data_IF_851072282372
#
_entry.id   IF_851072282372
#
_cell.length_a   1.000
_cell.length_b   1.000
_cell.length_c   1.000
_cell.angle_alpha   90.00
_cell.angle_beta   90.00
_cell.angle_gamma   90.00
#
_symmetry.space_group_name_H-M   'P 1'
#
loop_
_entity.id
_entity.type
_entity.pdbx_description
1 polymer ?
#
# COMPACT_ATOMS: atom_id res chain seq x y z
N UNK A 1 25.75 5.82 8.89
CA UNK A 1 25.72 7.25 9.79
C UNK A 1 26.20 8.33 9.19
N UNK A 2 26.04 9.10 8.45
CA UNK A 2 26.61 9.94 7.52
C UNK A 2 27.47 10.84 7.79
N UNK A 3 28.60 11.74 8.01
CA UNK A 3 29.48 12.10 8.02
C UNK A 3 29.12 13.61 8.87
N UNK A 4 27.93 14.02 8.62
CA UNK A 4 27.23 15.55 8.94
C UNK A 4 26.78 15.01 10.37
N UNK A 5 26.22 13.80 10.89
CA UNK A 5 25.44 13.59 12.22
C UNK A 5 26.52 13.35 13.23
N UNK A 6 28.07 13.40 12.66
CA UNK A 6 29.00 13.33 13.70
C UNK A 6 29.50 14.48 14.07
N UNK A 7 29.67 15.84 12.97
CA UNK A 7 29.91 16.50 12.98
C UNK A 7 29.10 17.49 13.86
N UNK A 8 28.10 17.28 14.07
CA UNK A 8 27.05 18.45 14.78
C UNK A 8 27.13 17.36 16.87
N UNK A 9 27.58 16.32 16.31
CA UNK A 9 28.10 15.54 17.57
C UNK A 9 29.21 16.23 18.15
N UNK A 10 30.30 16.71 17.88
CA UNK A 10 31.10 16.98 18.36
C UNK A 10 31.15 18.27 18.28
N UNK A 11 30.51 19.36 17.30
CA UNK A 11 30.29 20.58 17.98
C UNK A 11 29.33 20.79 19.47
N UNK A 12 28.65 19.86 19.55
CA UNK A 12 27.74 20.08 21.33
C UNK A 12 29.09 19.64 21.75
N UNK A 13 29.62 18.41 21.74
CA UNK A 13 30.54 18.02 22.69
C UNK A 13 31.66 18.97 23.46
N UNK A 14 32.33 20.02 22.08
CA UNK A 14 33.36 21.00 21.93
C UNK A 14 32.94 22.59 22.58
N UNK A 15 31.19 22.80 22.13
CA UNK A 15 30.97 23.85 22.57
C UNK A 15 30.76 23.55 24.46
N UNK A 16 30.54 22.71 24.95
CA UNK A 16 30.49 22.24 26.53
C UNK A 16 31.97 22.28 26.54
N UNK A 17 32.48 21.65 26.64
CA UNK A 17 33.96 21.33 26.80
C UNK A 17 34.49 23.10 27.04
N UNK A 18 34.65 23.47 26.25
CA UNK A 18 34.77 25.33 26.42
C UNK A 18 33.83 25.75 26.88
N UNK A 19 32.40 25.62 27.45
CA UNK A 19 32.17 26.48 28.65
C UNK A 19 32.76 25.86 29.69
N UNK A 20 32.67 24.42 30.25
CA UNK A 20 33.63 24.03 31.26
C UNK A 20 35.28 24.64 31.49
N UNK A 21 35.63 24.84 30.53
CA UNK A 21 37.06 25.24 30.39
C UNK A 21 37.08 26.70 31.10
N UNK A 22 36.00 27.53 30.42
CA UNK A 22 35.74 28.72 30.55
C UNK A 22 35.41 29.57 31.71
N UNK A 23 34.57 28.45 32.52
CA UNK A 23 34.20 28.13 33.79
C UNK A 23 35.39 28.18 34.85
N UNK A 24 36.25 27.33 34.70
CA UNK A 24 37.44 26.90 35.50
C UNK A 24 38.32 28.17 35.61
N UNK A 25 38.08 29.36 34.61
CA UNK A 25 39.04 30.41 35.06
C UNK A 25 38.62 31.98 35.57
N UNK A 26 37.41 31.14 36.30
CA UNK A 26 36.65 32.67 36.58
C UNK A 26 35.42 32.15 37.73
N UNK A 27 35.90 32.07 38.84
CA UNK A 27 35.13 30.85 40.30
C UNK A 27 34.08 32.20 40.55
N UNK A 28 34.06 32.90 40.81
CA UNK A 28 33.28 34.00 41.25
C UNK A 28 32.32 34.73 40.54
N UNK A 29 31.68 34.26 39.32
CA UNK A 29 30.73 34.35 38.47
C UNK A 29 29.27 33.77 39.27
N UNK A 30 28.84 34.59 40.12
CA UNK A 30 27.22 33.89 40.63
C UNK A 30 26.31 33.77 39.14
N UNK A 31 26.81 32.97 38.05
CA UNK A 31 25.62 32.60 36.94
C UNK A 31 25.97 31.28 36.77
N UNK A 32 25.49 30.26 37.41
CA UNK A 32 24.60 29.02 37.11
C UNK A 32 23.29 29.37 36.79
N UNK A 33 22.84 29.56 35.74
CA UNK A 33 21.64 29.16 34.78
C UNK A 33 20.34 28.42 35.93
N UNK A 34 20.00 29.34 36.63
CA UNK A 34 19.05 29.61 37.98
C UNK A 34 18.44 28.20 37.93
N UNK A 35 18.98 26.85 38.58
CA UNK A 35 18.54 25.86 38.35
C UNK A 35 19.42 24.88 39.40
N UNK A 36 18.50 24.58 40.73
CA UNK A 36 19.47 23.75 41.78
C UNK A 36 19.55 22.35 41.39
N UNK A 37 20.40 21.87 41.95
CA UNK A 37 21.11 20.34 41.68
C UNK A 37 19.76 19.14 41.75
N UNK A 38 18.47 19.21 42.01
CA UNK A 38 17.51 18.47 42.11
C UNK A 38 16.88 18.76 40.62
N UNK A 39 16.87 20.01 40.09
CA UNK A 39 16.57 20.23 38.51
C UNK A 39 17.79 19.55 37.58
N UNK A 40 19.20 19.83 37.98
CA UNK A 40 20.28 18.75 36.95
C UNK A 40 19.98 17.62 36.84
N UNK A 41 19.98 16.53 38.37
CA UNK A 41 19.74 14.91 38.42
C UNK A 41 18.09 14.64 37.43
N UNK A 42 17.01 15.32 37.82
CA UNK A 42 15.84 15.72 36.97
C UNK A 42 16.08 15.62 35.34
N UNK A 43 16.78 16.56 34.95
CA UNK A 43 17.03 16.54 33.74
C UNK A 43 17.67 15.11 32.77
N UNK A 44 19.43 14.85 33.86
CA UNK A 44 20.04 13.58 33.45
C UNK A 44 18.97 12.48 33.67
N UNK A 45 18.08 12.34 34.48
CA UNK A 45 17.01 11.22 34.30
C UNK A 45 15.91 10.96 33.21
N UNK A 46 15.31 11.97 33.05
CA UNK A 46 14.69 12.53 31.52
C UNK A 46 15.63 12.43 30.32
N UNK A 47 16.31 12.54 30.31
CA UNK A 47 17.65 12.10 29.30
C UNK A 47 17.66 10.45 29.02
N UNK A 48 17.88 10.03 30.07
CA UNK A 48 18.02 8.72 30.02
C UNK A 48 16.92 7.89 29.68
N UNK A 49 16.05 8.03 30.43
CA UNK A 49 14.45 7.71 29.91
C UNK A 49 14.39 7.56 28.38
N UNK A 50 14.48 9.06 27.97
CA UNK A 50 14.17 9.25 26.45
C UNK A 50 15.19 8.79 25.61
N UNK A 51 16.05 8.56 25.99
CA UNK A 51 17.16 7.54 25.20
C UNK A 51 16.79 6.13 24.84
N UNK A 52 16.24 5.64 25.68
CA UNK A 52 15.91 4.13 26.10
C UNK A 52 14.65 3.72 25.53
N UNK A 53 13.47 4.98 25.39
CA UNK A 53 12.39 4.94 24.68
C UNK A 53 12.65 5.26 22.88
N UNK A 54 13.96 6.14 22.75
CA UNK A 54 14.22 6.20 21.79
C UNK A 54 14.44 5.00 20.86
N UNK A 55 15.27 4.01 21.35
CA UNK A 55 16.30 3.03 21.23
C UNK A 55 15.08 1.89 21.03
N UNK A 56 14.01 1.65 21.54
CA UNK A 56 12.71 0.91 21.76
C UNK A 56 11.71 1.19 20.67
N UNK A 57 11.81 2.79 20.10
CA UNK A 57 10.64 2.58 19.09
C UNK A 57 11.59 2.59 17.98
N UNK A 58 13.22 3.01 18.17
CA UNK A 58 13.65 2.57 16.81
C UNK A 58 13.68 0.79 16.60
N UNK A 59 14.28 0.24 17.48
CA UNK A 59 13.93 -1.42 17.43
C UNK A 59 12.54 -1.40 16.47
N UNK A 60 11.74 -0.91 17.46
CA UNK A 60 10.07 -1.53 16.80
C UNK A 60 10.25 -0.97 15.41
N UNK A 61 10.39 0.42 15.36
CA UNK A 61 10.04 0.95 13.43
C UNK A 61 11.17 -0.02 12.80
N UNK A 62 12.46 -0.24 13.00
CA UNK A 62 13.01 -1.65 12.27
C UNK A 62 12.67 -2.63 11.54
N UNK A 63 11.95 -3.27 12.59
CA UNK A 63 10.93 -4.46 12.65
C UNK A 63 9.49 -4.29 11.78
N UNK A 64 9.15 -3.12 12.12
CA UNK A 64 7.63 -3.15 11.14
C UNK A 64 8.24 -2.89 9.69
N UNK A 65 9.48 -1.62 9.81
CA UNK A 65 10.21 -1.77 8.42
C UNK A 65 10.21 -2.78 7.49
N UNK A 66 11.22 -3.81 8.26
CA UNK A 66 11.50 -4.98 7.95
C UNK A 66 10.33 -6.09 7.08
N UNK A 67 9.17 -6.23 7.78
CA UNK A 67 7.93 -6.87 8.04
C UNK A 67 7.18 -5.99 6.54
N UNK A 68 6.90 -4.75 6.55
CA UNK A 68 6.86 -4.28 5.77
C UNK A 68 7.48 -4.71 4.15
N UNK A 69 9.24 -4.52 3.86
CA UNK A 69 9.08 -4.70 3.16
C UNK A 69 8.46 -6.06 2.24
N UNK A 70 9.05 -7.14 3.19
CA UNK A 70 8.22 -8.29 2.72
C UNK A 70 6.86 -8.22 2.24
N UNK A 71 5.83 -7.57 2.94
CA UNK A 71 4.29 -7.35 2.03
C UNK A 71 4.52 -6.30 1.35
N UNK A 72 5.65 -5.31 0.96
CA UNK A 72 5.31 -4.69 -0.23
C UNK A 72 6.09 -5.68 -1.89
N UNK A 73 6.65 -6.73 -1.04
CA UNK A 73 7.20 -6.81 -2.24
C UNK A 73 6.27 -8.59 -2.69
N UNK A 74 5.27 -8.80 -1.74
CA UNK A 74 4.08 -9.27 -1.84
C UNK A 74 3.43 -8.78 -2.86
N UNK A 75 2.73 -7.27 -2.30
CA UNK A 75 1.73 -6.75 -2.91
C UNK A 75 2.12 -6.25 -4.60
N UNK A 76 3.31 -5.89 -4.19
CA UNK A 76 3.93 -5.82 -5.56
C UNK A 76 3.99 -6.75 -6.70
N UNK A 77 4.37 -8.31 -6.13
CA UNK A 77 3.87 -9.69 -6.88
C UNK A 77 2.53 -9.62 -7.46
N UNK A 78 2.26 -9.53 -6.79
CA UNK A 78 0.50 -9.79 -7.01
C UNK A 78 -0.16 -8.57 -7.93
N UNK A 79 0.17 -7.68 -7.92
CA UNK A 79 0.04 -6.34 -8.75
C UNK A 79 1.09 -6.70 -10.32
N UNK A 80 1.55 -7.06 -10.48
CA UNK A 80 2.28 -7.99 -11.49
C UNK A 80 2.04 -8.74 -12.31
N UNK A 81 1.36 -9.96 -11.19
CA UNK A 81 0.19 -11.08 -11.59
C UNK A 81 -0.82 -10.78 -12.43
N UNK A 82 -1.37 -9.91 -11.65
CA UNK A 82 -2.64 -9.13 -12.23
C UNK A 82 -2.22 -8.63 -13.34
N UNK A 83 -1.45 -7.82 -13.72
CA UNK A 83 -1.41 -6.98 -14.92
C UNK A 83 -0.73 -7.87 -16.01
N UNK A 84 -0.14 -9.08 -15.87
CA UNK A 84 0.39 -9.99 -16.53
C UNK A 84 -1.02 -10.83 -17.02
N UNK A 85 -2.18 -11.18 -15.61
CA UNK A 85 -3.59 -11.80 -16.20
C UNK A 85 -4.25 -10.98 -17.30
N UNK A 86 -4.54 -9.46 -17.25
CA UNK A 86 -4.90 -8.88 -18.00
C UNK A 86 -4.06 -8.13 -19.04
N UNK A 87 -2.77 -8.66 -19.57
CA UNK A 87 -2.13 -8.28 -20.63
C UNK A 87 -2.59 -9.40 -21.88
N UNK A 88 -2.99 -10.40 -20.92
CA UNK A 88 -2.85 -12.05 -21.55
C UNK A 88 -4.32 -12.35 -21.76
N UNK A 89 -5.15 -11.54 -20.99
CA UNK A 89 -6.74 -11.74 -21.33
C UNK A 89 -7.25 -10.90 -22.73
N UNK A 90 -6.91 -9.40 -22.67
CA UNK A 90 -6.70 -8.52 -23.78
C UNK A 90 -6.16 -8.96 -24.87
N UNK A 91 -4.83 -9.49 -24.79
CA UNK A 91 -4.49 -10.24 -25.79
C UNK A 91 -5.18 -11.25 -26.55
N UNK A 92 -5.79 -12.80 -25.79
CA UNK A 92 -6.68 -13.29 -26.31
C UNK A 92 -8.10 -12.53 -26.98
N UNK A 93 -8.35 -12.01 -26.41
CA UNK A 93 -9.57 -11.14 -27.26
C UNK A 93 -9.32 -10.21 -28.09
N UNK A 94 -8.04 -10.09 -28.30
CA UNK A 94 -8.01 -9.72 -30.15
C UNK A 94 -7.58 -10.41 -31.02
N UNK A 95 -7.30 -11.43 -30.52
CA UNK A 95 -7.01 -12.67 -31.51
C UNK A 95 -8.63 -12.88 -32.15
N UNK A 96 -8.31 -13.29 -33.62
CA UNK A 96 -9.49 -13.78 -34.13
C UNK A 96 -10.27 -15.49 -34.50
N UNK A 97 -9.05 -15.91 -34.22
CA UNK A 97 -9.34 -17.56 -33.92
C UNK A 97 -8.27 -18.28 -33.17
N UNK A 98 -8.84 -18.95 -32.72
CA UNK A 98 -8.00 -19.72 -31.48
C UNK A 98 -8.27 -21.33 -31.97
N UNK A 99 -6.77 -21.41 -31.07
CA UNK A 99 -6.40 -23.14 -31.06
C UNK A 99 -7.24 -23.54 -29.57
N UNK A 100 -7.65 -24.60 -29.51
CA UNK A 100 -8.07 -25.41 -28.88
C UNK A 100 -7.05 -26.81 -28.20
N UNK A 101 -6.62 -26.37 -26.78
CA UNK A 101 -5.62 -27.01 -26.48
C UNK A 101 -5.92 -29.09 -26.15
N UNK A 102 -7.51 -28.71 -26.11
CA UNK A 102 -8.03 -30.25 -25.56
C UNK A 102 -8.24 -31.12 -26.72
N UNK A 103 -8.47 -30.03 -27.62
CA UNK A 103 -8.92 -30.98 -29.20
C UNK A 103 -8.23 -30.88 -30.39
N UNK A 104 -6.92 -29.49 -30.13
CA UNK A 104 -6.18 -29.41 -30.85
C UNK A 104 -6.41 -29.13 -32.47
N UNK A 105 -7.74 -28.70 -32.30
CA UNK A 105 -8.13 -27.54 -33.48
C UNK A 105 -8.87 -26.13 -33.17
N UNK A 106 -9.48 -25.90 -34.37
CA UNK A 106 -10.08 -24.37 -33.81
C UNK A 106 -11.56 -23.97 -33.02
N UNK A 107 -11.18 -23.76 -32.43
CA UNK A 107 -12.27 -23.33 -30.81
C UNK A 107 -13.33 -23.30 -31.37
N UNK A 108 -14.39 -24.10 -31.75
CA UNK A 108 -15.85 -23.84 -31.86
C UNK A 108 -16.44 -23.56 -30.43
N UNK A 109 -17.16 -22.43 -30.30
CA UNK A 109 -18.11 -21.67 -29.91
C UNK A 109 -17.05 -21.60 -28.39
N UNK A 110 -16.13 -20.11 -28.50
CA UNK A 110 -14.96 -20.64 -27.52
C UNK A 110 -15.13 -19.90 -26.34
N UNK A 111 -14.53 -20.19 -25.29
CA UNK A 111 -14.98 -19.64 -24.05
C UNK A 111 -13.63 -19.43 -23.12
N UNK A 112 -13.35 -18.05 -23.02
CA UNK A 112 -12.47 -17.66 -22.00
C UNK A 112 -12.55 -18.23 -20.78
N UNK A 113 -11.62 -18.61 -20.18
CA UNK A 113 -11.49 -18.90 -18.73
C UNK A 113 -10.83 -17.90 -17.30
N UNK A 114 -11.22 -17.36 -16.94
CA UNK A 114 -10.35 -16.79 -15.81
C UNK A 114 -8.65 -16.67 -15.87
N UNK A 115 -8.04 -17.61 -15.93
CA UNK A 115 -6.52 -17.39 -16.08
C UNK A 115 -6.36 -17.00 -17.37
N UNK A 116 -7.28 -16.88 -18.82
CA UNK A 116 -6.78 -16.33 -20.17
C UNK A 116 -6.64 -16.77 -21.04
N UNK A 117 -7.43 -18.60 -20.74
CA UNK A 117 -7.08 -19.46 -21.72
C UNK A 117 -8.17 -19.67 -22.80
N UNK A 118 -8.27 -20.05 -23.78
CA UNK A 118 -9.43 -20.49 -24.28
C UNK A 118 -9.73 -21.92 -24.62
N UNK A 119 -10.39 -22.38 -25.10
CA UNK A 119 -10.94 -23.90 -25.39
C UNK A 119 -12.74 -23.83 -26.12
N UNK A 120 -12.96 -25.11 -26.53
CA UNK A 120 -13.84 -24.94 -27.02
C UNK A 120 -15.14 -25.15 -26.00
N UNK A 121 -16.43 -24.19 -25.99
CA UNK A 121 -17.10 -24.86 -24.86
C UNK A 121 -17.74 -26.42 -25.06
N UNK A 122 -17.92 -27.19 -25.46
CA UNK A 122 -18.04 -28.97 -25.02
C UNK A 122 -16.82 -29.31 -24.97
N UNK A 123 -15.86 -29.32 -24.83
CA UNK A 123 -14.25 -29.42 -24.27
C UNK A 123 -14.09 -29.48 -23.39
N UNK A 124 -13.99 -28.17 -22.52
CA UNK A 124 -13.98 -27.55 -21.29
C UNK A 124 -15.24 -28.21 -20.04
N UNK A 125 -16.27 -27.97 -21.10
CA UNK A 125 -17.07 -29.08 -20.16
C UNK A 125 -17.40 -30.61 -19.84
N UNK A 126 -16.46 -30.77 -21.20
CA UNK A 126 -16.55 -32.38 -20.86
C UNK A 126 -15.55 -33.07 -19.84
N UNK A 127 -14.28 -31.97 -19.91
CA UNK A 127 -13.29 -32.29 -19.13
C UNK A 127 -13.36 -32.02 -17.73
N UNK A 128 -14.45 -31.12 -17.38
CA UNK A 128 -14.97 -30.72 -16.24
C UNK A 128 -15.54 -31.85 -15.38
N UNK A 129 -17.00 -32.55 -17.06
CA UNK A 129 -17.81 -33.45 -16.36
C UNK A 129 -16.98 -34.92 -15.93
N UNK A 130 -16.11 -35.15 -16.45
CA UNK A 130 -14.96 -36.11 -16.73
C UNK A 130 -13.60 -35.98 -15.19
N UNK A 131 -14.01 -34.95 -14.52
CA UNK A 131 -13.15 -34.70 -13.58
C UNK A 131 -13.30 -35.62 -12.25
N UNK A 132 -12.41 -35.67 -11.26
CA UNK A 132 -12.66 -36.65 -9.96
C UNK A 132 -13.59 -36.30 -9.42
N UNK A 133 -14.10 -34.73 -9.20
CA UNK A 133 -15.06 -34.17 -8.56
C UNK A 133 -15.84 -33.33 -9.13
N UNK A 134 -17.20 -33.85 -9.56
CA UNK A 134 -18.06 -32.91 -9.93
C UNK A 134 -18.30 -31.31 -9.32
N UNK A 135 -17.91 -31.39 -7.81
CA UNK A 135 -18.46 -30.78 -7.39
C UNK A 135 -17.42 -29.65 -6.86
N UNK A 136 -16.23 -29.57 -7.13
CA UNK A 136 -14.77 -28.39 -7.74
C UNK A 136 -14.79 -28.03 -8.50
N UNK A 137 -14.34 -27.19 -8.82
CA UNK A 137 -13.94 -26.06 -9.83
C UNK A 137 -13.00 -27.18 -10.71
N UNK A 138 -12.33 -26.58 -11.85
CA UNK A 138 -11.62 -27.37 -12.85
C UNK A 138 -10.46 -26.50 -12.74
N UNK A 139 -9.22 -27.64 -13.24
CA UNK A 139 -8.03 -26.91 -13.29
C UNK A 139 -7.76 -26.53 -15.12
N UNK A 140 -7.32 -25.34 -15.46
CA UNK A 140 -7.13 -25.59 -16.92
C UNK A 140 -6.40 -26.24 -17.29
N UNK A 141 -6.59 -27.14 -18.19
CA UNK A 141 -5.78 -27.79 -19.20
C UNK A 141 -4.60 -27.44 -19.81
N UNK A 142 -4.24 -26.22 -19.84
CA UNK A 142 -2.72 -25.29 -20.61
C UNK A 142 -1.95 -25.10 -19.22
N UNK A 143 -2.75 -24.33 -18.40
CA UNK A 143 -2.04 -23.97 -16.63
C UNK A 143 -2.16 -24.32 -15.75
N UNK A 144 -2.89 -25.38 -15.65
CA UNK A 144 -3.18 -25.79 -14.10
C UNK A 144 -3.81 -25.11 -13.39
N UNK A 145 -4.29 -23.68 -13.97
CA UNK A 145 -4.46 -22.55 -12.48
C UNK A 145 -6.48 -23.48 -12.86
N UNK A 146 -6.93 -23.61 -11.63
CA UNK A 146 -8.08 -23.21 -11.27
C UNK A 146 -9.46 -22.19 -11.96
N UNK A 147 -10.26 -22.51 -12.90
CA UNK A 147 -10.93 -21.50 -13.27
C UNK A 147 -12.23 -22.03 -12.88
N UNK A 148 -13.01 -20.79 -12.40
CA UNK A 148 -14.63 -20.57 -11.61
C UNK A 148 -15.65 -20.04 -12.58
N UNK A 149 -15.14 -19.38 -13.83
CA UNK A 149 -16.03 -18.93 -14.13
C UNK A 149 -15.35 -18.60 -15.80
N UNK A 150 -16.69 -19.19 -16.83
CA UNK A 150 -16.38 -19.46 -17.86
C UNK A 150 -16.93 -18.43 -18.96
N UNK A 151 -16.82 -17.77 -19.83
CA UNK A 151 -17.01 -16.04 -20.55
C UNK A 151 -16.83 -16.81 -22.41
N UNK A 152 -17.86 -16.96 -22.50
CA UNK A 152 -18.57 -16.60 -24.04
C UNK A 152 -17.44 -15.50 -24.82
N UNK A 153 -16.82 -16.34 -25.96
CA UNK A 153 -15.99 -15.08 -26.84
C UNK A 153 -16.89 -15.07 -28.45
N UNK A 154 -17.09 -14.70 -28.96
CA UNK A 154 -17.40 -14.57 -29.94
C UNK A 154 -18.41 -15.43 -31.08
N UNK A 155 -19.08 -15.98 -30.09
CA UNK A 155 -20.06 -16.73 -30.50
C UNK A 155 -21.28 -16.58 -31.42
N UNK A 156 -21.14 -17.72 -31.92
CA UNK A 156 -22.45 -17.53 -33.56
C UNK A 156 -23.84 -16.44 -33.00
N UNK A 157 -24.12 -15.58 -33.86
CA UNK A 157 -25.80 -15.46 -33.76
C UNK A 157 -26.71 -16.31 -33.71
N UNK A 158 -27.73 -16.72 -32.76
CA UNK A 158 -28.37 -17.62 -33.11
C UNK A 158 -29.52 -17.23 -34.45
N UNK A 159 -29.91 -18.33 -35.04
CA UNK A 159 -30.62 -17.91 -36.69
C UNK A 159 -29.82 -18.31 -37.77
N UNK A 160 -28.33 -18.60 -37.62
CA UNK A 160 -27.89 -18.96 -38.50
C UNK A 160 -28.06 -20.30 -39.20
N UNK A 161 -28.39 -21.02 -38.35
CA UNK A 161 -28.48 -22.81 -39.16
C UNK A 161 -29.53 -23.45 -37.41
N UNK A 162 -30.04 -24.12 -38.03
CA UNK A 162 -31.45 -25.28 -36.87
C UNK A 162 -29.52 -26.14 -36.25
N UNK A 163 -28.94 -26.79 -36.87
CA UNK A 163 -27.45 -26.95 -36.14
C UNK A 163 -26.92 -26.41 -35.14
N UNK A 164 -26.54 -24.98 -36.05
CA UNK A 164 -25.56 -24.08 -34.93
C UNK A 164 -26.65 -23.51 -33.56
N UNK A 165 -27.90 -23.36 -33.78
CA UNK A 165 -28.63 -23.06 -32.81
C UNK A 165 -29.07 -23.97 -31.44
N UNK A 166 -29.67 -25.15 -32.10
CA UNK A 166 -29.10 -26.76 -31.05
C UNK A 166 -28.00 -26.55 -30.30
N UNK A 167 -26.91 -26.55 -31.02
CA UNK A 167 -25.52 -26.27 -30.20
C UNK A 167 -25.07 -25.11 -29.68
N UNK A 168 -25.65 -24.04 -29.89
CA UNK A 168 -25.94 -22.70 -28.94
C UNK A 168 -26.51 -23.04 -28.13
N UNK A 169 -27.63 -23.45 -27.85
CA UNK A 169 -28.44 -23.46 -26.90
C UNK A 169 -27.94 -24.48 -26.09
N UNK A 170 -27.68 -25.98 -26.17
CA UNK A 170 -26.83 -26.83 -25.28
C UNK A 170 -25.42 -26.29 -24.97
N UNK A 171 -24.09 -25.61 -25.32
CA UNK A 171 -23.68 -24.96 -24.83
C UNK A 171 -23.76 -23.58 -24.05
N UNK A 172 -25.27 -23.06 -24.31
CA UNK A 172 -25.31 -21.85 -23.29
C UNK A 172 -25.89 -22.71 -21.54
N UNK A 173 -26.54 -23.57 -21.90
CA UNK A 173 -27.07 -24.06 -20.62
C UNK A 173 -25.89 -25.10 -19.95
N UNK A 174 -24.59 -25.60 -20.48
CA UNK A 174 -23.45 -26.00 -20.20
C UNK A 174 -22.85 -24.94 -19.20
N UNK A 175 -22.61 -24.12 -20.03
CA UNK A 175 -22.04 -22.70 -19.28
C UNK A 175 -22.29 -22.09 -18.14
N UNK A 176 -23.85 -21.81 -18.21
CA UNK A 176 -25.01 -21.62 -17.11
C UNK A 176 -24.77 -22.29 -16.05
N UNK A 177 -24.94 -23.68 -16.43
CA UNK A 177 -24.78 -24.39 -14.53
C UNK A 177 -23.65 -24.59 -14.44
N UNK A 178 -22.07 -24.52 -15.06
CA UNK A 178 -20.79 -24.11 -14.72
C UNK A 178 -20.72 -22.82 -13.91
N UNK A 179 -20.77 -21.73 -15.16
CA UNK A 179 -20.29 -20.68 -13.78
C UNK A 179 -21.64 -20.51 -12.54
N UNK A 180 -22.98 -20.95 -12.32
CA UNK A 180 -24.06 -21.01 -11.11
C UNK A 180 -22.93 -21.60 -9.98
N UNK A 181 -22.57 -23.07 -10.13
CA UNK A 181 -21.68 -23.41 -9.36
C UNK A 181 -20.56 -22.78 -8.75
N UNK A 182 -20.06 -21.90 -9.80
CA UNK A 182 -18.55 -21.84 -9.30
C UNK A 182 -18.06 -20.35 -9.00
N UNK A 183 -18.76 -19.61 -9.77
CA UNK A 183 -18.64 -18.26 -9.97
C UNK A 183 -18.88 -17.24 -8.84
N UNK A 184 -17.99 -17.28 -7.70
CA UNK A 184 -18.23 -16.66 -6.45
C UNK A 184 -17.54 -15.12 -7.13
N UNK A 185 -18.09 -14.49 -6.99
CA UNK A 185 -17.82 -13.16 -7.21
C UNK A 185 -17.52 -12.60 -6.08
N UNK A 186 -16.16 -12.39 -5.67
CA UNK A 186 -15.36 -11.74 -4.01
C UNK A 186 -16.30 -10.39 -4.45
N UNK A 187 -17.13 -10.04 -3.01
CA UNK A 187 -17.61 -8.86 -2.71
C UNK A 187 -16.60 -7.35 -3.10
N UNK A 188 -16.95 -6.65 -4.17
CA UNK A 188 -16.18 -5.53 -4.67
C UNK A 188 -15.43 -4.40 -3.14
N UNK A 189 -16.01 -4.88 -2.23
CA UNK A 189 -15.99 -3.94 -0.85
C UNK A 189 -14.37 -4.42 -0.73
N UNK A 190 -14.06 -5.90 -0.82
CA UNK A 190 -12.58 -6.15 -0.72
C UNK A 190 -11.64 -5.84 -1.09
N UNK A 191 -11.88 -5.50 -2.53
CA UNK A 191 -10.79 -4.59 -3.42
C UNK A 191 -10.83 -3.06 -2.99
N UNK A 192 -11.70 -2.77 -2.60
CA UNK A 192 -11.96 -0.85 -2.03
C UNK A 192 -11.51 -1.10 -0.66
N UNK A 193 -11.52 -1.91 0.26
CA UNK A 193 -10.61 -1.94 1.21
C UNK A 193 -9.40 -2.21 1.19
N UNK A 194 -8.96 -3.33 0.27
CA UNK A 194 -7.17 -3.37 0.00
C UNK A 194 -6.64 -1.87 -0.53
N UNK A 195 -7.31 -1.35 -0.98
CA UNK A 195 -6.82 -0.10 -1.88
C UNK A 195 -6.22 0.82 -0.64
N UNK A 196 -7.80 1.37 -0.19
CA UNK A 196 -8.01 2.24 1.61
C UNK A 196 -6.98 1.84 2.08
N UNK A 197 -6.69 0.17 2.68
CA UNK A 197 -5.49 -0.29 3.61
C UNK A 197 -4.46 0.44 2.87
N UNK A 198 -4.02 0.01 1.76
CA UNK A 198 -2.81 0.10 0.97
C UNK A 198 -2.79 1.88 1.04
N UNK A 199 -3.46 2.59 0.80
CA UNK A 199 -3.27 4.17 0.85
C UNK A 199 -3.04 4.39 2.31
N UNK A 200 -3.73 4.39 3.67
CA UNK A 200 -3.55 4.46 4.71
C UNK A 200 -2.16 4.11 5.57
N UNK A 201 -1.44 2.88 4.75
CA UNK A 201 -0.20 2.36 5.45
C UNK A 201 0.39 3.19 4.07
N UNK A 202 0.91 3.91 3.19
CA UNK A 202 1.43 4.20 2.50
C UNK A 202 1.93 5.59 2.94
N UNK A 203 0.76 6.84 3.44
CA UNK A 203 0.92 7.79 3.67
C UNK A 203 0.82 8.00 5.61
N UNK A 204 1.33 6.54 6.43
CA UNK A 204 0.62 6.54 7.92
C UNK A 204 1.59 7.99 7.90
N UNK A 205 2.73 8.24 8.30
CA UNK A 205 3.84 9.19 8.97
C UNK A 205 3.30 10.38 8.74
N UNK A 206 2.70 10.43 7.20
CA UNK A 206 2.00 11.66 6.82
C UNK A 206 1.01 12.19 7.89
N UNK A 207 0.14 11.46 7.98
CA UNK A 207 -1.00 11.07 9.19
C UNK A 207 -0.51 11.51 10.10
N UNK A 208 0.16 10.72 11.09
CA UNK A 208 0.95 11.40 12.33
C UNK A 208 1.44 12.10 12.43
N UNK A 209 2.28 12.86 11.61
CA UNK A 209 2.55 14.32 11.31
C UNK A 209 1.21 15.27 11.71
N UNK A 210 0.40 14.89 10.36
CA UNK A 210 -1.20 16.41 10.35
C UNK A 210 -1.45 15.95 12.06
N UNK A 211 -1.65 14.94 12.37
CA UNK A 211 -2.81 14.68 13.61
C UNK A 211 -1.89 15.41 14.93
N UNK A 212 -0.43 14.69 15.08
CA UNK A 212 0.29 14.69 16.36
C UNK A 212 0.60 16.16 16.79
N UNK A 213 1.51 16.39 15.43
CA UNK A 213 1.84 18.11 15.58
C UNK A 213 0.79 18.86 16.18
N UNK A 214 -0.61 19.11 15.98
CA UNK A 214 -1.13 19.94 16.20
C UNK A 214 -1.72 19.62 17.62
N UNK A 215 -2.02 18.37 18.18
CA UNK A 215 -2.35 18.15 19.49
C UNK A 215 -1.41 18.47 20.16
N UNK A 216 -0.10 17.72 19.76
CA UNK A 216 1.46 18.91 20.82
C UNK A 216 1.53 20.06 21.20
N UNK A 217 0.86 20.98 19.89
CA UNK A 217 0.76 22.40 20.21
C UNK A 217 -0.30 22.97 20.83
N UNK A 218 -0.98 22.63 20.95
CA UNK A 218 -2.59 22.34 21.84
C UNK A 218 -1.95 22.31 23.48
N UNK A 219 -1.78 21.39 23.36
CA UNK A 219 -0.76 20.46 24.85
C UNK A 219 -0.08 21.67 25.29
N UNK A 220 1.18 21.98 24.71
CA UNK A 220 1.83 22.70 24.97
C UNK A 220 1.61 24.36 25.34
N UNK A 221 0.20 24.87 24.80
CA UNK A 221 -0.07 26.33 24.72
C UNK A 221 -1.04 26.09 26.03
N UNK A 222 -1.65 25.41 26.40
CA UNK A 222 -2.92 24.92 27.16
C UNK A 222 -1.48 24.90 28.34
N UNK A 223 0.15 24.04 28.53
CA UNK A 223 0.59 23.89 29.89
C UNK A 223 1.62 25.29 30.21
N UNK A 224 1.46 26.39 29.05
CA UNK A 224 2.84 27.52 29.10
C UNK A 224 1.45 28.51 28.87
N UNK A 225 0.51 28.66 29.30
CA UNK A 225 -0.31 29.67 29.46
C UNK A 225 -1.53 29.45 30.42
N UNK A 226 -0.58 30.56 31.93
CA UNK A 226 -1.66 31.23 32.36
C UNK A 226 -2.90 32.32 31.36
N UNK A 227 -4.13 32.12 30.70
CA UNK A 227 -4.40 32.65 29.99
C UNK A 227 -4.83 33.70 30.05
N UNK A 228 -4.59 34.70 29.37
CA UNK A 228 -4.76 36.25 29.46
C UNK A 228 -6.09 37.07 29.04
N UNK A 229 -5.93 36.58 27.41
CA UNK A 229 -7.35 36.89 26.56
C UNK A 229 -7.62 36.03 25.19
N UNK A 230 -8.77 35.73 24.90
CA UNK A 230 -9.53 34.57 23.78
C UNK A 230 -8.17 34.99 22.28
N UNK A 231 -8.53 36.46 21.95
CA UNK A 231 -8.14 36.08 20.83
C UNK A 231 -6.10 35.87 20.54
N UNK A 232 -5.81 35.85 21.29
CA UNK A 232 -4.59 34.98 21.17
C UNK A 232 -4.40 33.99 20.70
N UNK A 233 -5.39 33.18 21.03
CA UNK A 233 -5.62 31.69 20.71
C UNK A 233 -6.21 31.83 19.55
N UNK A 234 -7.01 31.96 18.98
CA UNK A 234 -7.55 31.84 17.13
C UNK A 234 -6.43 32.61 16.83
N UNK A 235 -5.19 33.04 16.89
CA UNK A 235 -4.54 33.45 15.87
C UNK A 235 -3.29 32.79 15.77
N UNK A 236 -3.10 31.68 16.61
CA UNK A 236 -2.14 30.79 17.23
C UNK A 236 -2.81 29.63 15.82
N UNK A 237 -4.13 29.24 16.16
CA UNK A 237 -4.61 28.63 15.04
C UNK A 237 -4.52 28.63 13.87
N UNK A 238 -4.61 29.68 13.43
CA UNK A 238 -5.06 29.93 12.21
C UNK A 238 -3.22 30.27 11.70
N UNK A 239 -2.23 30.92 12.37
CA UNK A 239 -0.69 30.79 12.42
C UNK A 239 -0.21 28.75 11.90
N UNK A 240 -1.06 28.49 12.93
CA UNK A 240 -0.20 26.30 12.70
C UNK A 240 -1.67 26.00 11.39
N UNK A 241 -2.31 26.24 11.23
CA UNK A 241 -3.07 26.04 9.96
C UNK A 241 -2.47 26.10 8.91
N UNK A 242 -1.82 27.39 8.61
CA UNK A 242 -1.10 27.93 7.66
C UNK A 242 0.02 27.23 7.44
N UNK A 243 0.72 27.28 8.79
CA UNK A 243 2.11 26.34 8.92
C UNK A 243 1.86 24.86 8.04
N UNK A 244 0.83 24.08 8.31
CA UNK A 244 0.47 22.71 7.95
C UNK A 244 0.37 22.99 6.07
N UNK A 245 -0.38 23.90 6.15
CA UNK A 245 -1.15 24.00 4.67
C UNK A 245 0.53 24.16 3.86
N UNK A 246 1.30 25.20 4.15
CA UNK A 246 2.43 25.61 3.52
C UNK A 246 3.57 24.16 3.50
N UNK A 247 3.67 23.52 4.38
CA UNK A 247 4.30 22.35 4.27
C UNK A 247 3.75 21.13 3.52
N UNK A 248 2.27 21.22 3.71
CA UNK A 248 1.89 20.07 3.03
C UNK A 248 1.53 20.24 1.45
N UNK A 249 1.83 22.01 0.98
CA UNK A 249 2.18 22.58 -0.42
C UNK A 249 3.85 22.19 -1.01
N UNK A 250 4.59 22.21 -0.06
CA UNK A 250 6.23 21.99 -0.25
C UNK A 250 6.40 20.52 -0.40
N UNK A 251 5.97 19.75 0.51
CA UNK A 251 6.06 17.88 -0.22
C UNK A 251 5.09 17.41 -1.28
N UNK A 252 4.25 18.28 -1.35
CA UNK A 252 3.47 18.18 -2.71
C UNK A 252 4.27 18.49 -4.43
N UNK A 253 5.02 20.12 -3.64
CA UNK A 253 5.76 19.91 -5.03
C UNK A 253 7.02 19.53 -4.82
N UNK A 254 7.77 19.47 -3.98
CA UNK A 254 8.95 18.31 -3.95
C UNK A 254 8.70 17.02 -4.51
N UNK A 255 7.64 16.14 -4.21
CA UNK A 255 7.25 14.90 -4.85
C UNK A 255 7.28 15.07 -6.47
N UNK A 256 6.34 16.28 -6.69
CA UNK A 256 6.34 16.65 -8.17
C UNK A 256 7.86 16.71 -8.92
N UNK A 257 8.46 17.55 -8.01
CA UNK A 257 9.63 17.79 -8.71
C UNK A 257 10.49 16.42 -9.25
N UNK A 258 10.49 15.78 -7.59
CA UNK A 258 11.13 14.52 -7.91
C UNK A 258 10.88 13.51 -8.54
N UNK A 259 9.28 13.34 -9.18
CA UNK A 259 8.84 12.76 -10.44
C UNK A 259 9.10 12.71 -11.63
N UNK A 260 8.94 14.62 -11.72
CA UNK A 260 9.92 15.17 -13.07
C UNK A 260 11.37 14.63 -13.67
N UNK A 261 12.12 14.73 -12.59
CA UNK A 261 13.57 14.02 -12.38
C UNK A 261 13.78 12.92 -12.75
N UNK A 262 13.08 11.75 -12.26
CA UNK A 262 12.77 10.84 -12.42
C UNK A 262 12.13 9.83 -13.79
N UNK A 263 11.45 11.15 -14.44
CA UNK A 263 10.84 10.97 -15.58
C UNK A 263 11.33 11.10 -17.22
N UNK A 264 12.99 11.37 -16.56
CA UNK A 264 13.86 12.03 -18.03
C UNK A 264 15.16 11.37 -18.18
N UNK A 265 14.86 9.95 -17.31
CA UNK A 265 15.62 8.80 -17.64
C UNK A 265 15.07 7.69 -18.82
#
# INVERSE_FOLDING_TARGET
>A
MDGDGRAVVIRIVVSRALSVYRRSKNPDSEDWFGLGADKVLATLGILIITTYIVKAMYKKWQNYRARRRVENEGDERDERNRDNLIKRIVGTLQERDHECPICLGEANFPVLTNCGHVFCCSCIIRYWKQSKTIFDPCDCAYCRCTFNKLLPIRWPTPGASDEIDEQFQKNNVDLEDYNKRFSTEKPRLESILFQVKKFIRKNWIDIVRILVLPVCSVIYVCLSAEPKHPDEVLEFFDNLFLTILLFAALIRWLRNYLAERRGVQ
#
